data_IF_909046124264
#
_entry.id   IF_909046124264
#
_cell.length_a   1.000
_cell.length_b   1.000
_cell.length_c   1.000
_cell.angle_alpha   90.00
_cell.angle_beta   90.00
_cell.angle_gamma   90.00
#
_symmetry.space_group_name_H-M   'P 1'
#
loop_
_entity.id
_entity.type
_entity.pdbx_description
1 polymer ?
#
# COMPACT_ATOMS: atom_id res chain seq x y z
N UNK A 1 1.54 -35.54 2.33
CA UNK A 1 2.19 -34.39 2.59
C UNK A 1 1.39 -32.99 2.49
N UNK A 2 0.92 -32.73 3.43
CA UNK A 2 -0.11 -31.28 3.58
C UNK A 2 0.32 -30.46 2.82
N UNK A 3 -0.41 -30.11 1.51
CA UNK A 3 -0.14 -28.77 0.59
C UNK A 3 0.45 -27.42 1.26
N UNK A 4 0.38 -27.39 2.68
CA UNK A 4 1.43 -26.46 3.24
C UNK A 4 2.97 -27.06 3.41
N UNK A 5 2.84 -28.26 3.93
CA UNK A 5 4.32 -28.41 3.97
C UNK A 5 5.18 -28.30 2.37
N UNK A 6 4.38 -28.82 1.29
CA UNK A 6 4.86 -28.84 -0.07
C UNK A 6 5.45 -27.50 -0.46
N UNK A 7 4.69 -26.29 0.28
CA UNK A 7 4.99 -24.74 0.03
C UNK A 7 6.20 -24.39 0.84
N UNK A 8 6.51 -24.94 1.98
CA UNK A 8 7.55 -24.76 2.71
C UNK A 8 8.85 -25.30 2.05
N UNK A 9 8.93 -26.62 1.52
CA UNK A 9 9.45 -27.15 1.08
C UNK A 9 10.39 -26.51 -0.55
N UNK A 10 9.05 -26.02 -1.08
CA UNK A 10 9.32 -24.98 -2.26
C UNK A 10 10.19 -23.79 -1.64
N UNK A 11 9.64 -23.12 -0.52
CA UNK A 11 10.25 -21.75 -0.20
C UNK A 11 11.69 -22.13 0.41
N UNK A 12 12.11 -23.05 0.54
CA UNK A 12 13.28 -23.79 1.37
C UNK A 12 14.22 -23.66 0.12
N UNK A 13 13.72 -24.47 -1.09
CA UNK A 13 14.27 -25.11 -1.69
C UNK A 13 14.99 -23.68 -2.91
N UNK A 14 13.93 -22.71 -3.10
CA UNK A 14 14.26 -21.82 -4.18
C UNK A 14 15.15 -20.74 -3.55
N UNK A 15 14.94 -20.71 -2.00
CA UNK A 15 15.95 -19.62 -0.94
C UNK A 15 17.32 -20.22 -0.98
N UNK A 16 17.62 -21.22 -1.09
CA UNK A 16 18.91 -22.07 -1.36
C UNK A 16 19.49 -21.73 -2.71
N UNK A 17 18.68 -22.11 -3.50
CA UNK A 17 18.96 -21.85 -5.28
C UNK A 17 19.41 -20.52 -5.61
N UNK A 18 18.73 -19.46 -4.70
CA UNK A 18 18.59 -18.11 -4.92
C UNK A 18 20.53 -17.61 -4.28
N UNK A 19 20.59 -18.82 -3.02
CA UNK A 19 22.20 -18.04 -2.73
C UNK A 19 21.77 -17.96 -0.82
N UNK A 20 20.80 -17.83 -0.79
CA UNK A 20 20.04 -18.09 1.07
C UNK A 20 20.35 -19.10 1.91
N UNK A 21 20.15 -19.44 2.89
CA UNK A 21 20.07 -20.04 4.05
C UNK A 21 18.30 -20.62 3.53
N UNK A 22 18.30 -21.42 3.08
CA UNK A 22 16.91 -21.88 2.61
C UNK A 22 15.21 -21.93 4.20
N UNK A 23 16.74 -23.04 4.88
CA UNK A 23 16.03 -23.79 5.88
C UNK A 23 15.83 -22.52 7.07
N UNK A 24 17.10 -21.81 7.26
CA UNK A 24 17.00 -20.51 8.31
C UNK A 24 16.12 -19.29 7.58
N UNK A 25 15.63 -19.10 7.00
CA UNK A 25 14.30 -18.41 5.82
C UNK A 25 13.15 -19.02 6.64
N UNK A 26 12.66 -20.20 6.12
CA UNK A 26 12.05 -21.40 6.30
C UNK A 26 11.51 -20.61 7.97
N UNK A 27 12.39 -21.09 8.72
CA UNK A 27 12.22 -20.84 10.21
C UNK A 27 12.07 -19.36 10.52
N UNK A 28 12.43 -18.85 9.93
CA UNK A 28 11.79 -16.97 9.87
C UNK A 28 10.58 -16.58 9.85
N UNK A 29 10.35 -17.32 8.85
CA UNK A 29 8.89 -16.97 8.18
C UNK A 29 7.93 -17.56 8.96
N UNK A 30 8.00 -19.02 10.13
CA UNK A 30 7.38 -19.99 10.81
C UNK A 30 7.11 -18.69 11.75
N UNK A 31 8.50 -18.11 12.61
CA UNK A 31 8.07 -17.26 13.43
C UNK A 31 7.24 -16.11 13.13
N UNK A 32 7.47 -15.62 11.62
CA UNK A 32 6.85 -14.31 12.04
C UNK A 32 5.28 -14.69 11.35
N UNK A 33 4.68 -15.90 10.76
CA UNK A 33 3.52 -16.37 10.86
C UNK A 33 2.96 -16.66 11.84
N UNK A 34 3.60 -16.93 13.55
CA UNK A 34 2.86 -17.42 14.60
C UNK A 34 2.44 -16.13 14.81
N UNK A 35 2.68 -14.73 14.66
CA UNK A 35 2.18 -13.25 15.49
C UNK A 35 0.93 -13.29 14.85
N UNK A 36 0.48 -13.96 13.89
CA UNK A 36 -0.81 -13.51 13.09
C UNK A 36 -1.75 -14.65 13.99
N UNK A 37 -3.15 -14.49 13.99
CA UNK A 37 -4.31 -15.20 14.36
C UNK A 37 -5.51 -14.95 13.59
N UNK A 38 -5.77 -16.55 13.41
CA UNK A 38 -7.05 -16.90 12.75
C UNK A 38 -8.15 -15.61 13.41
N UNK A 39 -8.26 -15.51 14.24
CA UNK A 39 -9.33 -14.06 15.20
C UNK A 39 -9.57 -13.23 13.89
N UNK A 40 -8.04 -12.78 13.16
CA UNK A 40 -8.55 -11.52 12.22
C UNK A 40 -9.36 -11.83 11.24
N UNK A 41 -9.76 -12.78 10.92
CA UNK A 41 -10.70 -13.69 9.63
C UNK A 41 -12.00 -13.04 10.19
N UNK A 42 -12.37 -13.38 11.27
CA UNK A 42 -14.05 -12.96 11.82
C UNK A 42 -14.07 -11.70 11.98
N UNK A 43 -12.82 -11.29 12.37
CA UNK A 43 -13.02 -9.67 12.96
C UNK A 43 -13.17 -8.75 11.67
N UNK A 44 -12.56 -9.46 10.62
CA UNK A 44 -12.45 -8.73 9.07
C UNK A 44 -13.82 -8.88 8.37
N UNK A 45 -14.52 -9.57 9.08
CA UNK A 45 -15.80 -10.38 8.82
C UNK A 45 -16.83 -9.86 9.16
N UNK A 46 -16.82 -8.99 10.18
CA UNK A 46 -17.48 -8.27 11.27
C UNK A 46 -17.44 -6.94 10.91
N UNK A 47 -16.49 -6.24 10.17
CA UNK A 47 -16.67 -4.79 9.87
C UNK A 47 -17.47 -5.06 8.48
N UNK A 48 -17.76 -5.81 7.62
CA UNK A 48 -18.26 -5.92 6.21
C UNK A 48 -19.51 -5.04 6.89
N UNK A 49 -20.31 -4.31 6.33
CA UNK A 49 -22.19 -3.84 6.07
C UNK A 49 -22.63 -4.42 5.03
N UNK A 50 -23.43 -4.91 5.02
CA UNK A 50 -24.04 -5.66 4.27
C UNK A 50 -25.05 -4.82 3.41
N UNK A 51 -25.75 -3.69 3.81
CA UNK A 51 -27.15 -2.84 3.44
C UNK A 51 -25.83 -2.02 2.27
N UNK A 52 -25.06 -1.51 2.65
CA UNK A 52 -23.91 -0.53 1.63
C UNK A 52 -22.88 -1.38 1.10
N UNK A 53 -22.67 -2.39 1.47
CA UNK A 53 -21.32 -3.16 0.55
C UNK A 53 -20.13 -2.98 0.80
N UNK A 54 -19.61 -1.97 1.85
CA UNK A 54 -18.18 -1.91 2.36
C UNK A 54 -17.52 -2.44 3.63
N UNK A 55 -16.78 -1.87 3.73
CA UNK A 55 -15.97 -2.41 4.79
C UNK A 55 -15.68 -1.21 5.97
N UNK A 56 -16.34 -0.87 7.00
CA UNK A 56 -15.60 0.07 7.72
C UNK A 56 -14.31 0.11 8.20
N UNK A 57 -13.82 1.02 8.41
CA UNK A 57 -12.14 1.12 8.58
C UNK A 57 -11.37 0.07 10.06
N UNK A 58 -12.56 0.65 11.21
CA UNK A 58 -12.27 0.03 12.29
C UNK A 58 -13.33 -0.45 13.37
N UNK A 59 -13.83 -1.20 14.98
CA UNK A 59 -14.91 -1.85 15.27
C UNK A 59 -15.76 -0.39 15.85
N UNK A 60 -14.27 0.42 16.02
CA UNK A 60 -15.29 1.96 16.80
C UNK A 60 -15.74 3.18 15.38
N UNK A 61 -15.51 2.56 14.22
CA UNK A 61 -16.18 3.00 12.95
C UNK A 61 -17.13 2.37 12.79
N UNK A 62 -17.52 1.16 13.05
CA UNK A 62 -18.77 0.37 12.83
C UNK A 62 -19.85 0.65 13.63
N UNK A 63 -19.51 0.61 14.93
CA UNK A 63 -19.98 0.71 16.21
C UNK A 63 -20.70 2.14 16.53
N UNK A 64 -20.13 3.05 15.99
CA UNK A 64 -20.63 5.15 16.11
C UNK A 64 -21.11 5.58 14.92
N UNK A 65 -21.64 6.39 15.17
CA UNK A 65 -22.40 6.54 13.67
C UNK A 65 -21.92 7.80 13.17
N UNK A 66 -20.71 8.98 14.30
CA UNK A 66 -20.38 9.74 14.07
C UNK A 66 -19.43 10.19 14.92
N UNK A 67 -18.37 11.00 15.44
CA UNK A 67 -17.64 12.22 16.22
C UNK A 67 -18.12 13.42 15.78
N UNK A 68 -18.28 13.85 17.27
CA UNK A 68 -18.15 15.08 17.14
C UNK A 68 -16.78 15.99 17.50
N UNK A 69 -16.41 17.02 17.06
CA UNK A 69 -15.27 17.95 17.11
C UNK A 69 -15.27 19.02 16.91
N UNK A 70 -15.22 20.27 17.64
CA UNK A 70 -15.28 21.44 17.31
C UNK A 70 -16.90 21.75 17.24
N UNK A 71 -17.70 20.53 17.70
CA UNK A 71 -18.83 21.21 16.97
C UNK A 71 -19.78 20.59 15.09
N UNK A 72 -19.01 20.22 14.89
CA UNK A 72 -18.80 19.64 13.66
C UNK A 72 -19.19 17.76 13.93
N UNK A 73 -19.95 17.31 13.46
CA UNK A 73 -20.61 16.20 13.50
C UNK A 73 -19.74 15.49 11.63
N UNK A 74 -18.57 14.21 12.11
CA UNK A 74 -17.71 13.48 11.34
C UNK A 74 -18.31 12.20 11.22
N UNK A 75 -19.40 11.73 10.55
CA UNK A 75 -19.92 10.60 9.92
C UNK A 75 -18.40 9.48 9.81
N UNK A 76 -18.57 7.97 10.13
CA UNK A 76 -18.35 6.76 9.92
C UNK A 76 -19.50 6.42 8.76
N UNK A 77 -18.45 5.69 7.97
CA UNK A 77 -19.50 5.06 7.18
C UNK A 77 -18.56 4.23 6.24
N UNK A 78 -18.66 2.79 5.71
CA UNK A 78 -17.82 2.20 4.61
C UNK A 78 -16.98 2.88 3.68
N UNK A 79 -15.57 2.96 3.35
CA UNK A 79 -15.22 3.36 2.64
C UNK A 79 -14.14 2.55 1.71
N UNK A 80 -13.52 2.94 -0.12
CA UNK A 80 -13.25 2.42 -0.31
C UNK A 80 -11.79 1.82 -0.38
N UNK A 81 -11.20 2.85 0.61
CA UNK A 81 -10.01 2.36 0.84
C UNK A 81 -9.78 0.82 1.87
N UNK A 82 -10.89 1.09 2.98
CA UNK A 82 -10.85 -0.17 3.27
C UNK A 82 -11.77 -1.46 2.69
N UNK A 83 -12.17 -1.02 1.93
CA UNK A 83 -13.04 -2.13 1.40
C UNK A 83 -12.14 -3.17 0.13
N UNK A 84 -10.92 -1.91 -0.69
CA UNK A 84 -10.30 -2.76 -1.37
C UNK A 84 -9.05 -3.34 -0.64
N UNK A 85 -8.84 -3.02 0.36
CA UNK A 85 -7.92 -3.28 1.30
C UNK A 85 -8.01 -4.92 1.72
N UNK A 86 -9.56 -4.79 2.33
CA UNK A 86 -10.11 -5.66 2.87
C UNK A 86 -10.36 -7.12 2.57
N UNK A 87 -10.70 -6.77 1.11
CA UNK A 87 -11.02 -7.71 -0.22
C UNK A 87 -9.47 -8.00 -0.79
N UNK A 88 -8.38 -7.64 -0.45
CA UNK A 88 -6.81 -7.54 -1.06
C UNK A 88 -6.60 -8.83 0.02
N UNK A 89 -7.04 -8.56 1.03
CA UNK A 89 -6.51 -9.46 2.21
C UNK A 89 -6.98 -10.67 2.10
N UNK A 90 -8.32 -10.68 1.53
CA UNK A 90 -8.80 -12.20 1.43
C UNK A 90 -8.24 -13.13 0.64
N UNK A 91 -7.33 -12.16 -0.97
CA UNK A 91 -6.69 -12.78 -1.84
C UNK A 91 -5.09 -13.30 -1.45
N UNK A 92 -4.66 -12.38 -0.90
CA UNK A 92 -3.26 -12.36 -0.25
C UNK A 92 -3.28 -13.65 0.76
N UNK A 93 -3.92 -13.25 1.64
CA UNK A 93 -3.68 -14.21 2.76
C UNK A 93 -4.42 -15.87 2.66
N UNK A 94 -4.56 -16.17 0.70
CA UNK A 94 -5.05 -17.26 0.51
C UNK A 94 -6.37 -17.87 1.26
N UNK A 95 -7.28 -16.99 1.50
CA UNK A 95 -8.39 -17.42 2.05
C UNK A 95 -9.47 -17.53 1.00
N UNK A 96 -9.18 -16.52 -0.15
CA UNK A 96 -10.01 -16.58 -1.88
C UNK A 96 -8.69 -16.58 -2.66
N UNK A 97 -8.86 -17.64 -3.89
CA UNK A 97 -8.14 -17.74 -4.94
C UNK A 97 -8.99 -16.15 -6.22
N UNK A 98 -9.88 -16.27 -5.92
CA UNK A 98 -10.85 -14.69 -6.39
C UNK A 98 -11.98 -14.42 -5.64
N UNK A 99 -12.04 -12.93 -5.85
CA UNK A 99 -13.26 -12.23 -5.28
C UNK A 99 -14.63 -12.86 -5.95
N UNK A 100 -14.64 -13.48 -6.82
CA UNK A 100 -15.62 -14.25 -7.75
C UNK A 100 -16.33 -15.56 -6.57
N UNK A 101 -15.08 -15.56 -5.38
CA UNK A 101 -16.18 -16.88 -4.36
C UNK A 101 -16.71 -16.60 -3.10
N UNK A 102 -16.78 -15.31 -3.01
CA UNK A 102 -17.80 -14.50 -2.64
C UNK A 102 -19.03 -14.82 -2.79
N UNK A 103 -20.08 -14.76 -1.55
CA UNK A 103 -21.22 -14.95 -2.08
C UNK A 103 -21.79 -13.97 -3.27
N UNK A 104 -22.78 -14.43 -3.76
CA UNK A 104 -23.22 -13.39 -4.89
C UNK A 104 -24.04 -12.19 -4.34
N UNK A 105 -24.31 -12.26 -3.61
CA UNK A 105 -25.10 -11.32 -2.78
C UNK A 105 -24.54 -9.94 -1.83
N UNK A 106 -22.83 -10.39 -1.57
CA UNK A 106 -21.97 -9.55 -1.15
C UNK A 106 -21.60 -9.08 -2.56
N UNK A 107 -20.73 -9.73 -3.60
CA UNK A 107 -20.60 -9.34 -4.75
C UNK A 107 -21.34 -8.01 -5.47
N UNK A 108 -22.69 -7.82 -5.55
CA UNK A 108 -23.42 -7.09 -5.89
C UNK A 108 -23.41 -6.02 -5.24
N UNK A 109 -23.28 -5.86 -3.80
CA UNK A 109 -23.12 -5.00 -2.74
C UNK A 109 -22.07 -4.22 -3.06
N UNK A 110 -21.27 -4.98 -3.34
CA UNK A 110 -19.79 -4.07 -2.79
C UNK A 110 -19.48 -3.58 -4.97
N UNK A 111 -20.29 -4.06 -5.73
CA UNK A 111 -20.26 -3.70 -6.91
C UNK A 111 -20.96 -2.45 -7.04
N UNK A 112 -21.87 -2.38 -6.44
CA UNK A 112 -23.05 -1.61 -6.53
C UNK A 112 -22.33 0.03 -5.47
N UNK A 113 -21.95 -0.57 -4.01
CA UNK A 113 -21.36 0.19 -3.36
C UNK A 113 -20.14 1.14 -4.08
N UNK A 114 -19.32 0.59 -4.69
CA UNK A 114 -17.86 0.95 -5.61
C UNK A 114 -18.66 2.23 -6.92
N UNK A 115 -19.59 1.80 -7.30
CA UNK A 115 -20.34 1.92 -8.56
C UNK A 115 -20.64 3.73 -8.06
N UNK A 116 -21.33 3.73 -7.04
CA UNK A 116 -22.11 4.71 -6.61
C UNK A 116 -21.28 5.77 -5.74
N UNK A 117 -20.09 5.62 -5.62
CA UNK A 117 -19.31 6.80 -5.52
C UNK A 117 -18.58 7.60 -6.39
N UNK A 118 -18.55 6.89 -7.75
CA UNK A 118 -18.37 7.76 -8.50
C UNK A 118 -19.52 9.33 -9.29
N UNK A 119 -18.54 10.14 -9.31
CA UNK A 119 -18.74 11.37 -9.82
C UNK A 119 -19.34 11.22 -11.03
N UNK A 120 -20.27 11.64 -11.81
CA UNK A 120 -20.54 11.91 -13.31
C UNK A 120 -19.89 13.22 -13.70
N UNK A 121 -20.07 14.26 -13.10
CA UNK A 121 -19.47 15.56 -13.35
C UNK A 121 -18.25 15.91 -13.67
N UNK A 122 -17.31 14.88 -12.69
CA UNK A 122 -15.70 15.25 -12.99
C UNK A 122 -14.57 13.82 -12.86
N UNK A 123 -16.02 12.64 -12.81
CA UNK A 123 -15.24 11.15 -12.67
C UNK A 123 -14.28 10.82 -11.69
N UNK A 124 -14.52 11.55 -10.88
CA UNK A 124 -13.40 11.02 -9.48
C UNK A 124 -14.56 10.46 -8.54
N UNK A 125 -13.65 9.93 -7.44
CA UNK A 125 -14.26 9.13 -6.43
C UNK A 125 -14.23 10.05 -5.15
N UNK A 126 -16.15 9.56 -4.82
CA UNK A 126 -16.25 10.59 -3.55
C UNK A 126 -17.07 9.88 -2.25
N UNK A 127 -17.01 10.14 -1.23
CA UNK A 127 -17.21 9.55 -0.42
C UNK A 127 -18.94 10.35 0.02
N UNK A 128 -19.87 9.63 0.53
CA UNK A 128 -20.99 10.70 1.50
C UNK A 128 -20.75 11.30 2.29
N UNK A 129 -20.12 10.40 3.43
CA UNK A 129 -19.39 11.41 4.72
C UNK A 129 -18.34 12.67 4.23
N UNK A 130 -17.53 12.89 3.31
CA UNK A 130 -16.81 13.79 3.06
C UNK A 130 -16.94 14.63 1.91
N UNK A 131 -17.61 13.59 1.04
CA UNK A 131 -18.45 15.03 -0.18
C UNK A 131 -16.83 15.01 -0.95
N UNK A 132 -16.63 16.37 -1.51
CA UNK A 132 -15.50 16.77 -2.64
C UNK A 132 -14.03 17.31 -1.75
N UNK A 133 -14.39 17.99 -0.63
CA UNK A 133 -13.80 18.41 0.44
C UNK A 133 -12.58 17.45 0.95
N UNK A 134 -12.26 16.57 0.06
CA UNK A 134 -11.03 15.89 0.30
C UNK A 134 -9.76 16.35 -0.50
N UNK A 135 -8.33 16.08 0.53
CA UNK A 135 -6.90 16.40 -0.40
C UNK A 135 -6.81 16.02 -1.30
N UNK A 136 -6.07 16.69 -2.71
CA UNK A 136 -5.78 16.10 -3.72
C UNK A 136 -5.07 14.29 -3.78
N UNK A 137 -4.01 14.41 -2.72
CA UNK A 137 -3.91 12.93 -2.50
C UNK A 137 -4.63 11.84 -2.04
N UNK A 138 -5.83 12.28 -1.63
CA UNK A 138 -7.15 11.37 -1.02
C UNK A 138 -7.73 10.84 -2.93
N UNK A 139 -8.12 12.21 -2.96
CA UNK A 139 -8.72 12.15 -4.36
C UNK A 139 -8.15 11.02 -5.57
N UNK A 140 -7.05 11.22 -5.56
CA UNK A 140 -6.06 10.48 -6.62
C UNK A 140 -5.88 8.56 -6.32
N UNK A 141 -6.27 8.49 -5.00
CA UNK A 141 -5.94 7.45 -4.27
C UNK A 141 -7.47 6.75 -4.78
N UNK A 142 -8.53 7.15 -4.08
CA UNK A 142 -9.92 6.52 -4.61
C UNK A 142 -10.11 6.38 -5.29
N UNK A 143 -9.70 7.09 -6.35
CA UNK A 143 -10.22 6.90 -8.05
C UNK A 143 -9.43 5.45 -8.08
N UNK A 144 -7.49 5.11 -8.26
CA UNK A 144 -7.36 4.33 -7.87
C UNK A 144 -7.53 2.68 -7.76
N UNK A 145 -7.95 3.55 -6.20
CA UNK A 145 -8.56 2.00 -5.74
C UNK A 145 -10.29 1.35 -6.36
N UNK A 146 -11.06 2.41 -7.07
CA UNK A 146 -12.32 1.92 -7.38
C UNK A 146 -11.87 1.45 -8.88
N UNK A 147 -10.84 1.72 -9.53
CA UNK A 147 -10.37 0.87 -10.94
C UNK A 147 -9.83 -0.55 -10.62
N UNK A 148 -8.90 -0.68 -9.51
CA UNK A 148 -8.43 -1.81 -8.85
C UNK A 148 -9.75 -3.04 -8.67
N UNK A 149 -10.73 -2.02 -7.78
CA UNK A 149 -11.81 -3.13 -7.87
C UNK A 149 -13.02 -3.57 -9.19
N UNK A 150 -12.84 -2.68 -9.85
CA UNK A 150 -13.54 -3.49 -11.22
C UNK A 150 -12.72 -4.41 -11.73
N UNK A 151 -11.18 -4.84 -11.88
CA UNK A 151 -10.88 -5.78 -12.05
C UNK A 151 -10.72 -7.06 -11.26
N UNK A 152 -11.12 -6.41 -10.17
CA UNK A 152 -11.14 -7.84 -9.16
C UNK A 152 -12.25 -8.70 -9.13
N UNK A 153 -13.60 -7.50 -8.99
CA UNK A 153 -15.05 -8.14 -9.37
C UNK A 153 -15.57 -8.11 -10.65
N UNK A 154 -14.51 -8.04 -11.73
CA UNK A 154 -15.02 -8.16 -13.22
C UNK A 154 -16.53 -7.16 -13.58
N UNK A 155 -16.20 -6.28 -13.10
CA UNK A 155 -17.35 -4.78 -13.59
C UNK A 155 -16.76 -3.67 -14.53
N UNK A 156 -17.81 -2.38 -14.95
CA UNK A 156 -17.54 -2.07 -15.56
C UNK A 156 -17.93 -0.39 -14.40
N UNK A 157 -17.22 0.49 -14.37
CA UNK A 157 -17.56 1.88 -13.69
C UNK A 157 -19.02 2.51 -14.44
N UNK A 158 -19.62 3.02 -13.95
CA UNK A 158 -21.26 3.49 -14.90
C UNK A 158 -20.39 4.79 -15.91
N UNK A 159 -19.30 6.03 -15.59
CA UNK A 159 -19.08 6.68 -15.88
C UNK A 159 -17.49 6.76 -16.07
N UNK A 160 -16.72 7.54 -17.90
CA UNK A 160 -15.85 7.77 -17.86
C UNK A 160 -14.99 8.27 -16.72
N UNK A 161 -13.60 7.47 -15.68
CA UNK A 161 -13.31 8.19 -14.75
C UNK A 161 -12.42 9.55 -15.27
N UNK A 162 -11.69 10.51 -14.39
CA UNK A 162 -10.95 11.65 -14.37
C UNK A 162 -9.53 10.88 -15.43
N UNK A 163 -8.94 9.94 -15.41
CA UNK A 163 -7.55 9.71 -16.35
C UNK A 163 -8.03 9.15 -17.31
N UNK A 164 -9.46 8.43 -17.74
CA UNK A 164 -9.91 8.11 -19.08
C UNK A 164 -10.59 9.47 -20.01
N UNK A 165 -10.92 10.24 -19.14
CA UNK A 165 -11.04 11.74 -19.80
C UNK A 165 -10.15 12.72 -19.91
N UNK A 166 -8.72 12.54 -19.58
CA UNK A 166 -7.85 13.22 -19.49
C UNK A 166 -7.10 12.10 -21.20
N UNK A 167 -7.21 11.37 -21.18
CA UNK A 167 -6.67 9.96 -22.52
C UNK A 167 -7.48 10.96 -23.13
N UNK A 168 -8.89 10.56 -23.66
CA UNK A 168 -10.14 10.83 -24.47
C UNK A 168 -9.45 12.62 -24.99
N UNK A 169 -9.03 13.21 -24.13
CA UNK A 169 -8.46 14.41 -24.85
C UNK A 169 -7.62 13.91 -26.01
N UNK A 170 -6.83 13.35 -26.15
CA UNK A 170 -6.07 13.28 -27.09
C UNK A 170 -4.68 14.37 -27.62
N UNK A 171 -4.68 14.29 -28.86
CA UNK A 171 -3.79 16.08 -29.09
C UNK A 171 -4.27 16.89 -29.73
N UNK A 172 -5.69 17.23 -29.31
CA UNK A 172 -6.60 18.45 -29.25
C UNK A 172 -5.80 19.07 -28.41
N UNK A 173 -5.73 20.73 -29.57
CA UNK A 173 -4.97 21.93 -28.30
C UNK A 173 -5.70 22.54 -27.45
N UNK A 174 -6.67 22.59 -27.91
CA UNK A 174 -8.15 23.19 -27.36
C UNK A 174 -8.31 22.90 -25.77
N UNK A 175 -8.67 21.23 -26.36
CA UNK A 175 -8.69 20.35 -24.57
C UNK A 175 -7.72 20.31 -23.83
N UNK A 176 -6.38 20.26 -24.18
CA UNK A 176 -5.41 20.37 -23.49
C UNK A 176 -5.25 21.77 -22.82
N UNK A 177 -5.37 22.46 -23.85
CA UNK A 177 -5.32 24.13 -23.11
C UNK A 177 -6.41 24.40 -21.70
N UNK A 178 -7.85 23.63 -22.36
CA UNK A 178 -8.89 23.72 -21.33
C UNK A 178 -8.37 22.79 -19.66
N UNK A 179 -7.61 21.71 -20.18
CA UNK A 179 -7.46 20.55 -18.92
C UNK A 179 -5.78 21.79 -17.97
N UNK A 180 -5.30 22.17 -19.10
CA UNK A 180 -3.66 22.63 -18.44
C UNK A 180 -4.36 24.13 -17.69
N UNK A 181 -5.46 25.10 -18.32
CA UNK A 181 -6.14 25.82 -16.90
C UNK A 181 -6.68 25.39 -16.09
N UNK A 182 -6.83 24.35 -15.81
CA UNK A 182 -7.76 23.68 -14.55
C UNK A 182 -6.62 22.67 -14.19
N UNK A 183 -5.41 22.19 -14.69
CA UNK A 183 -3.97 21.93 -13.47
C UNK A 183 -3.40 23.00 -12.53
N UNK A 184 -2.89 22.55 -11.74
CA UNK A 184 -1.74 23.44 -10.85
C UNK A 184 -0.69 24.26 -11.44
N UNK A 185 -0.59 25.25 -11.24
CA UNK A 185 0.29 26.49 -12.01
C UNK A 185 2.11 25.68 -11.73
N UNK A 186 2.13 25.08 -10.79
CA UNK A 186 3.18 24.23 -11.06
C UNK A 186 3.75 23.70 -12.21
N UNK A 187 2.61 22.59 -12.49
CA UNK A 187 2.85 21.86 -13.90
C UNK A 187 3.04 22.56 -15.25
N UNK A 188 2.58 23.89 -15.60
CA UNK A 188 2.75 24.35 -16.48
C UNK A 188 3.67 25.16 -17.38
N UNK A 189 4.89 24.78 -16.90
CA UNK A 189 6.26 25.13 -16.98
C UNK A 189 7.90 24.40 -16.70
N UNK A 190 8.73 23.82 -16.93
CA UNK A 190 10.06 23.28 -16.32
C UNK A 190 10.19 24.65 -15.01
N UNK A 191 10.00 25.93 -15.31
CA UNK A 191 10.90 26.70 -14.62
C UNK A 191 9.65 26.57 -13.66
N UNK A 192 8.74 26.69 -13.49
CA UNK A 192 7.64 26.72 -12.40
C UNK A 192 7.52 25.28 -11.72
N UNK A 193 7.76 24.30 -12.41
CA UNK A 193 7.76 23.34 -11.80
C UNK A 193 9.45 23.06 -10.84
N UNK A 194 10.35 23.20 -11.27
CA UNK A 194 11.82 23.58 -10.66
C UNK A 194 11.47 24.11 -9.63
N UNK A 195 10.85 25.40 -9.46
CA UNK A 195 10.82 26.22 -8.68
C UNK A 195 9.69 25.61 -7.34
N UNK A 196 9.13 24.67 -7.92
CA UNK A 196 8.15 24.11 -7.08
C UNK A 196 8.72 22.90 -5.86
N UNK A 197 10.05 22.05 -6.58
CA UNK A 197 10.40 21.08 -6.16
C UNK A 197 11.30 21.60 -5.28
N UNK A 198 12.36 22.76 -5.51
CA UNK A 198 12.91 23.46 -5.10
C UNK A 198 12.43 23.80 -3.49
N UNK A 199 11.07 23.90 -3.68
CA UNK A 199 9.93 24.93 -2.61
C UNK A 199 10.01 24.20 -1.71
N UNK A 200 9.78 22.49 -1.87
CA UNK A 200 9.73 21.25 -0.99
C UNK A 200 11.16 20.93 0.13
N UNK A 201 11.04 20.97 1.48
CA UNK A 201 11.49 20.29 2.27
C UNK A 201 12.26 18.93 1.90
N UNK A 202 12.92 18.83 1.11
CA UNK A 202 13.74 17.43 1.12
C UNK A 202 14.62 17.39 1.51
N UNK A 203 15.15 17.85 2.56
CA UNK A 203 16.20 17.75 3.33
C UNK A 203 16.01 17.43 5.04
N UNK A 204 14.83 17.67 5.43
CA UNK A 204 14.30 17.11 6.51
C UNK A 204 12.59 16.50 6.70
N UNK A 205 11.90 16.68 5.67
CA UNK A 205 10.70 15.77 4.96
C UNK A 205 10.27 14.97 3.71
N UNK A 206 11.50 14.59 3.65
CA UNK A 206 11.78 13.71 1.94
C UNK A 206 10.10 13.05 2.40
N UNK A 207 10.06 12.22 2.74
CA UNK A 207 8.45 11.40 2.91
C UNK A 207 7.38 12.78 2.45
N UNK A 208 7.29 13.66 2.95
CA UNK A 208 5.86 14.29 2.54
C UNK A 208 6.12 14.98 1.19
N UNK A 209 7.22 15.37 1.15
CA UNK A 209 8.01 16.42 -0.10
C UNK A 209 7.45 14.89 -1.55
N UNK A 210 8.39 13.61 -1.18
CA UNK A 210 7.96 12.79 -2.13
C UNK A 210 6.64 12.04 -2.85
N UNK A 211 6.02 12.55 -1.52
CA UNK A 211 5.04 11.51 -1.45
C UNK A 211 3.74 13.16 -2.25
N UNK A 212 3.79 14.09 -2.08
CA UNK A 212 3.29 15.44 -3.10
C UNK A 212 3.43 15.41 -4.34
N UNK A 213 4.79 14.98 -4.92
CA UNK A 213 5.60 14.86 -5.82
C UNK A 213 4.37 13.35 -6.71
N UNK A 214 4.97 12.39 -6.05
CA UNK A 214 4.50 10.86 -6.77
C UNK A 214 2.67 11.16 -6.84
N UNK A 215 2.04 12.01 -6.20
CA UNK A 215 0.60 11.78 -5.59
C UNK A 215 0.04 12.82 -7.19
N UNK A 216 1.13 13.33 -7.83
CA UNK A 216 0.78 13.87 -8.86
C UNK A 216 1.56 13.62 -10.18
N UNK A 217 1.75 12.26 -9.38
CA UNK A 217 2.71 11.66 -10.93
C UNK A 217 1.89 11.60 -12.60
N UNK A 218 0.88 11.25 -12.54
CA UNK A 218 0.06 11.13 -13.78
C UNK A 218 0.09 12.48 -14.25
N UNK A 219 -0.19 13.89 -13.84
CA UNK A 219 -0.24 14.94 -14.36
C UNK A 219 1.23 15.15 -14.61
N UNK A 220 2.37 15.13 -13.54
CA UNK A 220 3.72 15.55 -14.09
C UNK A 220 4.34 14.98 -15.28
N UNK A 221 3.79 13.51 -15.41
CA UNK A 221 3.95 12.38 -16.67
C UNK A 221 2.84 13.40 -17.97
N UNK A 222 2.40 13.49 -17.45
CA UNK A 222 1.25 14.23 -18.71
C UNK A 222 1.88 15.73 -19.23
N UNK A 223 2.09 16.40 -18.55
CA UNK A 223 2.89 17.83 -18.69
C UNK A 223 4.27 17.65 -19.48
N UNK A 224 4.83 16.27 -19.48
CA UNK A 224 6.16 15.93 -20.05
C UNK A 224 7.62 16.26 -19.28
N UNK A 225 7.04 16.47 -18.07
CA UNK A 225 7.67 16.84 -16.72
C UNK A 225 8.57 15.44 -16.08
N UNK A 226 7.98 14.30 -16.01
CA UNK A 226 8.40 13.36 -15.35
C UNK A 226 10.78 13.39 -15.57
N UNK A 227 10.91 14.12 -16.87
CA UNK A 227 12.50 13.85 -16.72
C UNK A 227 13.10 14.80 -15.83
N UNK A 228 12.44 16.36 -15.71
CA UNK A 228 12.54 17.19 -15.04
C UNK A 228 12.58 16.77 -12.90
N UNK A 229 11.55 16.32 -12.63
CA UNK A 229 11.74 15.53 -11.76
C UNK A 229 12.81 14.37 -11.27
N UNK A 230 13.20 13.52 -12.47
CA UNK A 230 13.82 12.40 -12.08
C UNK A 230 15.47 13.01 -12.22
N UNK A 231 15.74 14.12 -13.02
CA UNK A 231 16.73 14.93 -12.77
C UNK A 231 17.10 15.56 -11.74
N UNK A 232 16.14 16.29 -11.18
CA UNK A 232 16.07 16.81 -9.49
C UNK A 232 16.55 15.84 -8.54
N UNK A 233 15.45 14.88 -8.63
CA UNK A 233 15.90 13.82 -7.58
C UNK A 233 17.09 13.27 -7.18
N UNK A 234 17.64 12.98 -8.95
CA UNK A 234 19.43 12.46 -9.10
C UNK A 234 20.34 13.62 -8.15
N UNK A 235 20.23 14.78 -8.56
CA UNK A 235 20.98 15.73 -8.09
C UNK A 235 20.86 15.77 -6.79
N UNK A 236 20.30 15.27 -5.58
CA UNK A 236 19.65 15.69 -4.54
C UNK A 236 19.97 13.99 -3.38
N UNK A 237 20.09 12.93 -3.99
CA UNK A 237 20.20 11.87 -3.33
C UNK A 237 21.60 11.45 -2.78
N UNK A 238 21.50 11.30 -1.99
CA UNK A 238 23.37 10.56 -1.02
C UNK A 238 23.77 9.65 -1.52
N UNK A 239 25.28 10.07 -1.97
CA UNK A 239 25.55 8.71 -2.39
C UNK A 239 26.05 7.38 -1.50
N UNK A 240 26.18 7.95 -0.44
CA UNK A 240 26.74 6.82 0.81
C UNK A 240 25.36 6.36 0.96
N UNK A 241 24.26 6.72 1.41
CA UNK A 241 22.90 5.93 1.79
C UNK A 241 21.62 5.74 0.64
N UNK A 242 22.25 5.66 -0.99
CA UNK A 242 21.07 6.30 -1.47
C UNK A 242 19.53 6.70 -0.96
N UNK A 243 19.65 7.35 -0.06
CA UNK A 243 18.46 8.08 0.31
C UNK A 243 17.99 9.32 0.02
N UNK A 244 16.94 10.16 0.19
CA UNK A 244 17.10 11.05 0.19
C UNK A 244 16.55 11.75 1.17
N UNK A 245 17.74 13.53 1.94
CA UNK A 245 17.46 14.01 2.79
C UNK A 245 18.28 13.38 3.90
N UNK A 246 18.57 14.25 5.41
CA UNK A 246 19.54 13.59 6.30
C UNK A 246 19.64 13.09 7.42
N UNK A 247 18.01 12.49 7.23
CA UNK A 247 17.83 11.22 8.15
C UNK A 247 18.89 10.01 7.64
N UNK A 248 19.33 9.15 8.76
CA UNK A 248 19.10 8.17 8.88
C UNK A 248 18.25 6.65 9.29
N UNK A 249 17.72 6.03 9.36
CA UNK A 249 16.60 4.70 9.70
C UNK A 249 15.21 4.90 8.84
N UNK A 250 14.44 4.72 10.06
CA UNK A 250 13.02 4.32 9.00
C UNK A 250 12.31 5.85 8.27
N UNK A 251 13.00 7.16 8.46
CA UNK A 251 12.57 8.00 8.41
C UNK A 251 13.14 8.22 6.66
N UNK A 252 14.40 7.97 6.71
CA UNK A 252 15.31 7.44 5.05
C UNK A 252 14.59 6.27 4.19
N UNK A 253 13.98 5.48 4.78
CA UNK A 253 13.11 4.35 4.10
C UNK A 253 11.43 4.87 3.73
N UNK A 254 11.14 5.44 4.63
CA UNK A 254 10.47 6.57 4.18
C UNK A 254 9.97 7.26 3.01
N UNK A 255 10.95 7.69 3.00
CA UNK A 255 11.34 8.60 2.02
C UNK A 255 11.28 8.13 0.34
N UNK A 256 12.53 6.99 0.89
CA UNK A 256 12.72 6.04 -0.46
C UNK A 256 11.71 5.43 -1.00
N UNK A 257 10.84 5.05 -0.09
CA UNK A 257 9.55 4.38 -0.55
C UNK A 257 8.48 5.43 -1.37
N UNK A 258 8.33 6.53 -1.71
CA UNK A 258 7.99 7.37 -1.70
C UNK A 258 8.62 7.68 -3.06
N UNK A 259 9.73 7.89 -3.15
CA UNK A 259 10.64 8.74 -4.19
C UNK A 259 10.57 7.87 -5.32
N UNK A 260 11.24 6.05 -4.85
CA UNK A 260 10.55 5.35 -5.39
C UNK A 260 9.35 5.17 -6.93
N UNK A 261 8.48 5.42 -6.02
CA UNK A 261 7.48 5.69 -6.96
C UNK A 261 7.34 7.02 -8.25
N UNK A 262 8.24 7.67 -8.23
CA UNK A 262 8.18 9.15 -8.72
C UNK A 262 9.21 8.16 -9.92
N UNK A 263 10.23 7.75 -10.16
CA UNK A 263 10.83 6.80 -10.69
C UNK A 263 10.16 6.21 -11.86
N UNK A 264 9.69 5.08 -11.23
CA UNK A 264 8.34 4.10 -11.51
C UNK A 264 7.69 4.65 -12.57
N UNK A 265 6.67 6.23 -12.55
CA UNK A 265 5.98 6.82 -13.22
C UNK A 265 6.99 7.59 -14.26
N UNK A 266 8.06 7.82 -14.35
CA UNK A 266 8.60 8.20 -15.25
C UNK A 266 9.45 7.35 -16.13
N UNK A 267 9.14 5.88 -15.96
CA UNK A 267 10.13 4.54 -16.33
C UNK A 267 11.70 5.02 -16.43
N UNK A 268 11.82 5.71 -15.53
CA UNK A 268 13.47 5.44 -15.35
C UNK A 268 14.10 4.90 -14.18
N UNK A 269 15.24 4.18 -14.45
CA UNK A 269 15.68 3.19 -13.35
C UNK A 269 16.45 3.92 -12.30
N UNK A 270 16.23 3.92 -10.76
CA UNK A 270 16.64 4.59 -9.48
C UNK A 270 18.51 4.54 -9.66
N UNK A 271 18.53 5.58 -9.49
CA UNK A 271 20.28 5.79 -9.18
C UNK A 271 20.67 5.02 -7.64
N UNK A 272 21.86 4.70 -7.76
CA UNK A 272 22.84 4.31 -6.67
C UNK A 272 21.94 3.18 -6.19
N UNK A 273 21.17 2.17 -6.60
CA UNK A 273 19.89 1.21 -6.07
C UNK A 273 20.59 -0.17 -4.67
N UNK A 274 21.90 -0.27 -5.31
CA UNK A 274 22.55 -1.00 -4.23
C UNK A 274 22.55 -0.63 -2.88
N UNK A 275 23.06 0.71 -2.54
CA UNK A 275 22.98 1.07 -1.47
C UNK A 275 21.48 1.80 -1.03
N UNK A 276 20.65 1.93 -1.87
CA UNK A 276 19.32 3.00 -1.31
C UNK A 276 18.45 1.21 -0.82
N UNK A 277 18.62 0.34 -0.98
CA UNK A 277 18.27 -1.18 -0.92
C UNK A 277 18.59 -1.35 0.52
N UNK A 278 20.22 -1.66 0.88
CA UNK A 278 20.62 -1.79 2.05
C UNK A 278 20.28 -0.82 2.96
N UNK A 279 19.90 0.51 2.55
CA UNK A 279 19.89 1.23 3.95
C UNK A 279 18.44 0.68 4.22
N UNK A 280 17.46 0.28 3.36
CA UNK A 280 16.27 0.08 4.28
C UNK A 280 16.18 -1.57 4.26
N UNK A 281 17.67 -2.25 4.19
CA UNK A 281 17.58 -4.07 4.52
C UNK A 281 18.26 -3.22 6.27
N UNK A 282 19.14 -2.70 6.15
CA UNK A 282 19.71 -2.33 8.07
C UNK A 282 18.74 -1.81 8.19
N UNK A 283 17.70 -1.05 8.02
CA UNK A 283 16.77 -0.43 9.34
C UNK A 283 15.30 -1.55 9.35
N UNK A 284 15.77 -2.74 8.82
CA UNK A 284 14.53 -3.81 9.21
C UNK A 284 15.57 -4.76 10.47
N UNK A 285 16.96 -5.07 10.41
CA UNK A 285 17.92 -5.27 11.71
C UNK A 285 18.13 -4.63 12.28
N UNK A 286 17.75 -2.86 12.56
CA UNK A 286 17.73 -2.22 14.00
C UNK A 286 17.00 -2.55 15.11
N UNK A 287 17.60 -2.92 15.99
CA UNK A 287 16.91 -2.76 17.40
C UNK A 287 16.20 -1.18 18.11
N UNK A 288 15.13 -1.21 17.45
CA UNK A 288 14.62 0.24 18.08
C UNK A 288 12.91 -0.10 17.43
N UNK A 289 12.11 0.07 18.68
CA UNK A 289 10.83 0.19 18.40
C UNK A 289 9.94 1.03 17.32
N UNK A 290 9.00 0.30 16.57
CA UNK A 290 8.25 1.18 15.63
C UNK A 290 7.21 1.94 15.71
N UNK A 291 7.14 3.08 15.70
CA UNK A 291 6.28 3.68 16.05
C UNK A 291 4.68 3.67 14.98
N UNK A 292 4.68 3.26 14.11
CA UNK A 292 4.05 2.80 13.43
C UNK A 292 4.26 1.53 12.54
N UNK A 293 3.63 0.87 12.33
CA UNK A 293 3.30 -0.42 11.51
C UNK A 293 3.90 -0.30 9.77
N UNK A 294 3.52 0.96 9.51
CA UNK A 294 4.02 0.98 7.62
C UNK A 294 5.56 1.24 7.73
N UNK A 295 6.44 1.39 9.19
CA UNK A 295 7.87 1.36 9.08
C UNK A 295 8.40 0.16 8.75
N UNK A 296 8.32 -1.00 8.65
CA UNK A 296 8.58 -2.24 8.44
C UNK A 296 8.15 -2.43 7.06
N UNK A 297 7.08 -2.31 7.19
CA UNK A 297 6.30 -2.46 5.71
C UNK A 297 7.11 -2.08 4.51
N UNK A 298 7.70 -0.50 5.15
CA UNK A 298 8.17 0.57 3.81
C UNK A 298 9.53 -0.01 3.21
N UNK A 299 10.54 -0.74 4.35
CA UNK A 299 11.76 -1.31 4.34
C UNK A 299 11.49 -2.62 2.98
N UNK A 300 10.33 -3.42 3.56
CA UNK A 300 10.43 -4.58 2.62
C UNK A 300 10.13 -4.19 1.44
N UNK A 301 8.87 -3.53 1.44
CA UNK A 301 8.18 -2.72 -0.26
C UNK A 301 9.49 -1.81 -0.98
N UNK A 302 10.56 -1.04 -0.18
CA UNK A 302 11.04 -0.39 -0.84
C UNK A 302 12.36 -1.19 -1.76
N UNK A 303 12.82 -2.11 -0.83
CA UNK A 303 13.63 -3.32 -1.84
C UNK A 303 12.94 -3.62 -3.03
N UNK A 304 11.60 -4.30 -2.88
CA UNK A 304 11.30 -4.37 -3.79
C UNK A 304 10.82 -3.90 -4.47
N UNK A 305 10.66 -2.61 -4.75
CA UNK A 305 10.00 -1.79 -5.30
C UNK A 305 11.91 -1.44 -6.30
N UNK A 306 12.65 -1.26 -5.54
CA UNK A 306 14.13 -0.84 -6.78
C UNK A 306 14.51 -1.75 -7.16
N UNK A 307 14.12 -3.59 -6.78
CA UNK A 307 14.46 -4.50 -7.79
C UNK A 307 13.54 -4.68 -8.63
N UNK A 308 12.54 -4.43 -8.78
CA UNK A 308 11.27 -4.39 -9.84
C UNK A 308 11.68 -3.26 -11.36
N UNK A 309 12.03 -1.73 -10.84
CA UNK A 309 12.39 -1.02 -10.88
C UNK A 309 13.19 -1.14 -11.92
N UNK A 310 14.60 -1.49 -11.25
CA UNK A 310 16.11 -1.78 -11.85
C UNK A 310 15.48 -3.00 -13.20
N UNK A 311 14.86 -3.83 -13.12
CA UNK A 311 14.64 -4.88 -13.86
C UNK A 311 13.58 -4.51 -15.25
N UNK A 312 12.86 -3.30 -14.88
CA UNK A 312 11.77 -3.13 -16.15
C UNK A 312 12.74 -1.85 -16.76
N UNK A 313 13.29 -1.04 -16.15
CA UNK A 313 13.80 -0.03 -16.53
C UNK A 313 15.37 0.31 -16.92
N UNK A 314 16.44 -0.57 -16.02
CA UNK A 314 17.71 -0.43 -16.17
C UNK A 314 18.43 -1.58 -16.80
N UNK A 315 17.59 -2.19 -17.92
CA UNK A 315 18.23 -3.23 -19.15
C UNK A 315 18.91 -3.83 -18.62
N UNK A 316 20.24 -4.43 -18.78
CA UNK A 316 20.83 -5.99 -18.60
C UNK A 316 21.84 -5.69 -17.46
N UNK A 317 22.41 -4.15 -17.41
CA UNK A 317 22.94 -3.70 -16.46
C UNK A 317 22.03 -3.52 -14.81
N UNK A 318 20.55 -3.21 -14.79
CA UNK A 318 19.83 -3.14 -13.92
C UNK A 318 19.72 -4.44 -13.66
N UNK A 319 19.05 -5.21 -14.53
CA UNK A 319 18.80 -6.86 -14.12
C UNK A 319 20.17 -7.71 -13.05
N UNK A 320 21.42 -7.36 -13.65
CA UNK A 320 22.59 -7.44 -12.85
C UNK A 320 22.53 -7.35 -11.21
N UNK A 321 22.60 -5.72 -11.31
CA UNK A 321 22.25 -5.21 -10.34
C UNK A 321 21.64 -5.60 -9.27
N UNK A 322 20.01 -5.62 -9.72
CA UNK A 322 18.99 -6.18 -9.29
C UNK A 322 18.99 -7.42 -7.86
N UNK A 323 19.68 -8.80 -9.21
CA UNK A 323 20.32 -10.34 -8.85
C UNK A 323 21.32 -10.30 -7.51
N UNK A 324 22.12 -9.01 -7.56
CA UNK A 324 23.11 -8.61 -6.39
C UNK A 324 22.31 -8.23 -5.46
N UNK A 325 21.25 -7.64 -5.35
CA UNK A 325 20.37 -6.62 -4.39
C UNK A 325 19.82 -7.98 -3.78
N UNK A 326 19.22 -8.72 -4.37
CA UNK A 326 18.16 -9.81 -3.88
C UNK A 326 19.42 -11.33 -3.63
N UNK A 327 20.23 -10.97 -4.23
CA UNK A 327 21.29 -11.76 -3.24
C UNK A 327 22.15 -11.70 -1.84
N UNK A 328 22.37 -10.49 -1.96
CA UNK A 328 22.47 -9.96 -0.55
C UNK A 328 21.27 -9.83 0.95
N UNK A 329 20.36 -9.20 0.53
CA UNK A 329 19.54 -9.27 0.68
C UNK A 329 18.50 -10.67 1.22
N UNK A 330 19.15 -11.62 0.67
CA UNK A 330 18.69 -13.45 1.06
C UNK A 330 19.55 -13.55 2.22
N UNK A 331 20.76 -13.40 2.26
CA UNK A 331 21.96 -13.69 3.01
C UNK A 331 21.43 -12.90 4.54
N UNK A 332 20.82 -11.31 5.02
CA UNK A 332 20.06 -11.07 6.10
C UNK A 332 18.64 -11.46 6.23
N UNK A 333 18.32 -12.16 5.51
CA UNK A 333 16.79 -12.52 5.59
C UNK A 333 16.21 -13.02 6.67
N UNK A 334 17.02 -13.91 7.43
CA UNK A 334 16.44 -14.45 8.58
C UNK A 334 16.41 -13.75 9.32
N UNK A 335 17.26 -12.67 9.41
CA UNK A 335 17.17 -11.97 11.07
C UNK A 335 16.83 -11.04 10.91
N UNK A 336 15.88 -10.60 9.78
CA UNK A 336 15.53 -9.28 8.65
C UNK A 336 13.67 -9.80 9.34
N UNK A 337 13.39 -10.56 9.14
CA UNK A 337 12.23 -11.72 8.73
C UNK A 337 11.66 -11.81 10.32
N UNK A 338 13.08 -12.56 11.36
CA UNK A 338 12.73 -12.69 12.84
C UNK A 338 12.73 -11.20 13.54
N UNK A 339 13.41 -10.17 13.25
CA UNK A 339 13.13 -8.46 13.86
C UNK A 339 11.16 -7.92 13.48
N UNK A 340 11.03 -8.63 12.17
CA UNK A 340 10.21 -8.07 11.69
C UNK A 340 8.48 -8.65 12.65
N UNK A 341 8.76 -9.78 12.46
CA UNK A 341 7.79 -10.80 13.41
C UNK A 341 7.89 -10.35 15.00
N UNK A 342 8.86 -9.67 15.42
CA UNK A 342 9.05 -9.06 16.85
C UNK A 342 8.59 -7.72 17.22
N UNK A 343 8.66 -6.73 15.93
CA UNK A 343 8.53 -5.87 15.78
C UNK A 343 6.49 -5.27 15.92
N UNK A 344 6.36 -6.57 15.25
CA UNK A 344 4.50 -6.77 14.81
C UNK A 344 3.65 -6.62 15.85
N UNK A 345 4.34 -7.08 16.83
CA UNK A 345 3.83 -8.03 18.55
C UNK A 345 3.26 -6.33 19.17
N UNK A 346 3.62 -5.59 19.53
CA UNK A 346 3.17 -4.11 19.85
C UNK A 346 1.83 -3.56 19.18
N UNK A 347 1.59 -4.05 18.33
CA UNK A 347 0.39 -3.17 17.08
C UNK A 347 -0.40 -4.45 17.23
N UNK A 348 -0.34 -5.44 18.19
CA UNK A 348 -1.54 -6.52 18.07
C UNK A 348 -2.47 -6.21 19.23
N UNK A 349 -3.76 -6.02 19.24
CA UNK A 349 -5.00 -5.88 19.76
C UNK A 349 -5.67 -6.61 20.06
N UNK A 350 -6.32 -6.52 21.70
CA UNK A 350 -7.30 -7.72 22.23
C UNK A 350 -8.52 -8.24 21.37
N UNK A 351 -8.60 -7.62 20.44
CA UNK A 351 -10.02 -7.99 19.07
C UNK A 351 -8.77 -8.72 18.00
N UNK A 352 -7.72 -9.19 18.32
CA UNK A 352 -7.17 -10.02 17.28
C UNK A 352 -6.74 -9.38 16.19
N UNK A 353 -6.94 -8.08 15.80
CA UNK A 353 -6.33 -7.41 14.29
C UNK A 353 -4.87 -6.60 15.09
N UNK A 354 -4.61 -5.62 13.70
CA UNK A 354 -3.47 -4.96 14.30
C UNK A 354 -4.06 -3.84 14.18
N UNK A 355 -3.10 -2.63 15.16
CA UNK A 355 -3.55 -0.93 14.92
C UNK A 355 -2.01 0.07 14.43
N UNK A 356 -2.77 1.05 13.87
CA UNK A 356 -1.74 1.86 13.29
C UNK A 356 -0.50 2.24 14.32
N UNK A 357 -0.42 2.60 15.45
CA UNK A 357 0.46 2.15 16.08
C UNK A 357 0.63 2.10 17.36
N UNK A 358 1.72 1.88 18.16
CA UNK A 358 1.55 1.11 19.18
C UNK A 358 0.25 1.03 20.10
N UNK A 359 -0.69 0.02 20.21
CA UNK A 359 -2.30 -0.08 20.92
C UNK A 359 -2.85 1.43 20.67
N UNK A 360 -3.17 1.63 19.26
CA UNK A 360 -4.12 2.95 18.62
C UNK A 360 -3.96 3.26 17.30
N UNK A 361 -5.62 2.77 17.00
CA UNK A 361 -6.28 3.46 15.40
C UNK A 361 -5.66 4.16 14.88
N UNK A 362 -5.54 3.95 13.65
CA UNK A 362 -5.60 5.48 13.06
C UNK A 362 -7.00 5.94 13.06
N UNK A 363 -6.86 7.51 13.38
CA UNK A 363 -8.05 8.33 13.60
C UNK A 363 -8.18 9.14 11.93
N UNK A 364 -7.32 8.94 11.28
CA UNK A 364 -7.40 9.84 9.72
C UNK A 364 -6.50 9.07 9.14
N UNK A 365 -7.40 8.70 7.47
CA UNK A 365 -6.34 8.29 6.04
C UNK A 365 -6.46 9.69 5.64
N UNK A 366 -5.45 9.72 5.06
CA UNK A 366 -5.35 11.15 4.29
C UNK A 366 -5.98 12.06 4.65
N UNK A 367 -5.92 12.49 6.12
CA UNK A 367 -6.67 13.49 6.81
C UNK A 367 -8.38 13.46 6.86
N UNK A 368 -8.97 12.59 6.22
CA UNK A 368 -9.74 11.89 6.17
C UNK A 368 -10.19 11.38 7.56
N UNK A 369 -11.53 11.80 8.36
CA UNK A 369 -11.70 10.92 9.68
C UNK A 369 -12.31 9.55 9.43
N UNK A 370 -11.74 8.81 9.67
CA UNK A 370 -12.23 7.09 9.77
C UNK A 370 -12.04 6.04 10.65
N UNK A 371 -12.45 6.93 11.83
CA UNK A 371 -12.31 6.24 13.21
C UNK A 371 -12.18 6.50 14.04
N UNK A 372 -12.30 6.57 15.47
CA UNK A 372 -12.25 7.19 16.98
C UNK A 372 -10.91 7.01 17.23
N UNK A 373 -9.98 6.10 16.37
CA UNK A 373 -8.28 5.96 17.00
C UNK A 373 -8.54 5.72 18.45
N UNK A 374 -8.86 4.47 18.85
CA UNK A 374 -9.38 4.00 20.10
C UNK A 374 -8.22 2.07 19.85
N UNK A 375 -7.88 1.78 21.19
CA UNK A 375 -7.25 0.81 21.52
C UNK A 375 -7.88 -0.45 20.67
N UNK A 376 -7.64 -0.32 19.05
CA UNK A 376 -8.13 -1.33 18.71
C UNK A 376 -7.49 -1.84 17.13
N UNK A 377 -7.94 -2.91 16.67
CA UNK A 377 -7.27 -2.93 15.17
C UNK A 377 -8.13 -2.20 14.50
N UNK A 378 -7.03 -1.79 13.06
CA UNK A 378 -7.65 -1.09 11.76
C UNK A 378 -7.21 -1.55 10.63
N UNK A 379 -8.37 -1.80 9.58
CA UNK A 379 -8.28 -2.45 8.57
C UNK A 379 -6.94 -2.47 7.83
N UNK A 380 -6.01 -0.99 7.52
CA UNK A 380 -5.08 -0.40 7.16
C UNK A 380 -4.03 -1.51 7.93
N UNK A 381 -3.46 -1.57 8.85
CA UNK A 381 -2.67 -1.65 9.39
C UNK A 381 -2.58 -3.50 9.73
N UNK A 382 -3.93 -3.82 9.68
CA UNK A 382 -3.54 -4.74 9.80
C UNK A 382 -3.50 -6.24 8.48
N UNK A 383 -3.60 -5.29 6.89
CA UNK A 383 -2.89 -5.40 5.94
C UNK A 383 -2.10 -5.58 5.72
N UNK A 384 -1.59 -4.38 6.66
CA UNK A 384 0.20 -4.11 6.26
C UNK A 384 0.96 -5.05 6.90
N UNK A 385 0.45 -5.61 8.29
CA UNK A 385 0.74 -6.79 9.25
C UNK A 385 0.66 -8.22 8.26
N UNK A 386 -0.64 -8.48 8.15
CA UNK A 386 -0.82 -10.06 7.80
C UNK A 386 0.18 -10.49 5.90
N UNK A 387 -0.40 -8.72 5.26
CA UNK A 387 0.38 -9.56 3.56
C UNK A 387 1.19 -8.16 3.42
N UNK A 388 1.62 -6.72 3.60
CA UNK A 388 2.05 -6.04 3.15
C UNK A 388 3.21 -6.85 3.97
N UNK A 389 4.21 -7.00 4.66
CA UNK A 389 5.32 -7.69 5.26
C UNK A 389 5.42 -8.82 4.42
N UNK A 390 4.70 -10.15 4.86
CA UNK A 390 5.00 -11.25 4.09
C UNK A 390 5.26 -10.95 2.42
N UNK A 391 4.30 -10.29 1.92
CA UNK A 391 4.37 -10.45 0.39
C UNK A 391 5.65 -9.73 -0.62
N UNK A 392 5.66 -8.56 0.32
CA UNK A 392 6.69 -7.42 0.03
C UNK A 392 8.03 -8.19 0.43
N UNK A 393 8.28 -9.11 1.49
CA UNK A 393 9.19 -10.12 1.65
C UNK A 393 9.66 -10.70 1.14
N UNK A 394 8.45 -11.06 0.70
CA UNK A 394 8.85 -12.24 -0.41
C UNK A 394 9.23 -11.65 -1.72
N UNK A 395 8.47 -10.66 -2.08
CA UNK A 395 8.86 -10.16 -3.81
C UNK A 395 10.15 -9.22 -3.21
N UNK A 396 10.34 -8.91 -2.42
CA UNK A 396 11.95 -8.47 -2.03
C UNK A 396 13.38 -9.16 -2.56
N UNK A 397 12.94 -10.62 -1.99
CA UNK A 397 13.98 -11.88 -2.14
C UNK A 397 13.82 -12.76 -3.15
N UNK A 398 12.61 -12.50 -4.19
CA UNK A 398 12.77 -13.15 -5.36
C UNK A 398 11.69 -14.55 -5.36
N UNK A 399 10.67 -14.24 -4.20
CA UNK A 399 11.06 -16.03 -3.46
C UNK A 399 8.93 -16.41 -3.79
N UNK A 400 8.01 -14.90 -4.38
CA UNK A 400 7.19 -14.48 -4.22
C UNK A 400 6.41 -16.26 -5.38
N UNK A 401 6.90 -16.88 -5.68
CA UNK A 401 6.51 -17.99 -6.67
C UNK A 401 6.34 -18.78 -5.42
N UNK A 402 7.21 -19.17 -4.50
CA UNK A 402 6.95 -19.97 -3.33
C UNK A 402 5.69 -19.48 -1.76
N UNK A 403 4.78 -18.75 -2.27
CA UNK A 403 4.10 -18.01 -1.28
C UNK A 403 3.65 -19.39 -1.01
N UNK A 404 3.05 -19.05 0.57
CA UNK A 404 2.36 -20.01 1.78
C UNK A 404 1.43 -19.53 2.44
N UNK A 405 0.22 -19.34 2.02
CA UNK A 405 -0.98 -19.17 2.83
C UNK A 405 -1.02 -18.47 4.01
N UNK A 406 -1.18 -17.71 4.91
CA UNK A 406 -1.34 -17.15 5.90
C UNK A 406 -2.42 -17.93 6.69
N UNK A 407 -3.50 -18.28 6.16
CA UNK A 407 -4.85 -18.45 6.45
C UNK A 407 -5.41 -19.52 5.97
N UNK A 408 -5.47 -19.34 4.15
CA UNK A 408 -5.62 -20.35 3.53
C UNK A 408 -7.62 -20.58 3.63
N UNK A 409 -8.40 -21.34 3.45
CA UNK A 409 -9.56 -22.06 3.40
C UNK A 409 -10.39 -21.77 4.85
N UNK A 410 -9.57 -22.58 6.14
CA UNK A 410 -9.88 -21.60 7.16
C UNK A 410 -10.25 -20.74 8.05
N UNK A 411 -9.45 -20.08 7.19
CA UNK A 411 -9.31 -18.31 7.11
C UNK A 411 -10.67 -17.76 7.01
N UNK A 412 -11.01 -18.34 5.78
CA UNK A 412 -12.44 -17.91 5.03
C UNK A 412 -13.71 -18.40 5.31
N UNK A 413 -13.75 -19.60 5.76
CA UNK A 413 -15.28 -19.76 6.52
C UNK A 413 -15.43 -18.91 7.74
N UNK A 414 -13.76 -18.61 8.70
CA UNK A 414 -14.05 -17.56 10.17
C UNK A 414 -14.57 -16.40 9.30
N UNK A 415 -13.66 -15.88 8.13
CA UNK A 415 -14.34 -14.60 7.81
C UNK A 415 -16.41 -14.40 7.22
N UNK A 416 -16.53 -15.48 6.48
CA UNK A 416 -17.95 -15.56 6.73
C UNK A 416 -18.89 -15.90 7.87
N UNK A 417 -18.30 -16.58 8.65
CA UNK A 417 -18.88 -16.47 9.94
C UNK A 417 -19.20 -14.81 10.83
N UNK A 418 -18.21 -14.09 10.45
CA UNK A 418 -18.03 -12.83 11.05
C UNK A 418 -18.96 -12.13 10.15
N UNK A 419 -18.67 -11.83 8.82
CA UNK A 419 -19.94 -11.64 7.90
C UNK A 419 -21.69 -12.08 8.07
N UNK A 420 -21.90 -13.13 9.10
CA UNK A 420 -23.21 -13.44 8.71
C UNK A 420 -23.85 -13.25 10.21
N UNK A 421 -22.33 -12.57 11.39
CA UNK A 421 -22.43 -12.49 12.73
C UNK A 421 -22.99 -10.87 12.68
N UNK A 422 -22.47 -10.07 12.00
CA UNK A 422 -23.57 -8.86 11.62
C UNK A 422 -24.52 -8.31 10.63
N UNK A 423 -24.84 -9.85 9.64
CA UNK A 423 -26.45 -9.46 8.84
C UNK A 423 -27.30 -10.05 9.13
N UNK A 424 -27.54 -11.04 10.11
CA UNK A 424 -28.28 -11.07 11.45
C UNK A 424 -28.65 -9.85 12.61
N UNK A 425 -28.25 -8.73 12.34
CA UNK A 425 -28.08 -7.78 13.51
C UNK A 425 -28.80 -6.71 12.72
#
# INVERSE_FOLDING_TARGET
>A
MDTREMQWEKLAKEATRLGGDGNAIVDAYHELYSVHSEKICSWLGALFEPEIGGFYYSNSARDNEYVEINGEKHYFLPDIESTNQATNMLLSTGMLESCMELPEWMRKKIVSFTSSLLSPEDGYIYHPQWGKNIRLSRRGRDLNWAIEMQGKFDFKLPYPTAIERLRESGDNPDKKAEIMENMPEHLHSKEAFLEYLNSLDWENKAYPSGNTVTAQGTQIVAAGLADVAVDFLNSIQRPESGSWGKYDGYEAVNGILKISGVYQQAKRAIPNALNTAMTAMDCLNLDVECEAVVWQYNAWYSIRNITDNLRRFGGEAGKRQAAEIVAECLRRAPEAIRSSAKKCLPFLCEDGAYSYTPGFSSCTSQAARVSLGLKEGDVNATVINCTGIIHNSLKALDLEESFVPLFGRSGYEKFLAGVESVRNK
#
